data_IF_144775766494
#
_entry.id   IF_144775766494
#
_cell.length_a   1.000
_cell.length_b   1.000
_cell.length_c   1.000
_cell.angle_alpha   90.00
_cell.angle_beta   90.00
_cell.angle_gamma   90.00
#
_symmetry.space_group_name_H-M   'P 1'
#
loop_
_entity.id
_entity.type
_entity.pdbx_description
1 polymer ?
#
# COMPACT_ATOMS: atom_id res chain seq x y z
N UNK A 1 16.31 7.22 10.09
CA UNK A 1 15.23 8.26 9.34
C UNK A 1 15.84 9.39 9.40
N UNK A 2 16.48 10.21 8.03
CA UNK A 2 16.57 11.60 8.05
C UNK A 2 15.71 13.10 7.93
N UNK A 3 16.20 14.07 8.87
CA UNK A 3 15.38 14.90 8.94
C UNK A 3 16.14 15.86 8.70
N UNK A 4 14.94 16.71 7.48
CA UNK A 4 15.61 18.04 6.92
C UNK A 4 14.50 18.90 7.88
N UNK A 5 15.37 20.19 8.11
CA UNK A 5 15.24 21.48 8.85
C UNK A 5 14.71 22.06 8.53
N UNK A 6 14.35 22.42 6.75
CA UNK A 6 14.25 23.42 5.70
C UNK A 6 14.17 23.11 4.57
N UNK A 7 13.29 23.83 3.32
CA UNK A 7 12.87 23.48 2.62
C UNK A 7 14.10 23.66 1.40
N UNK A 8 15.21 24.45 1.70
CA UNK A 8 15.92 24.30 0.96
C UNK A 8 17.26 23.31 1.08
N UNK A 9 17.32 22.60 1.96
CA UNK A 9 17.86 21.93 2.28
C UNK A 9 17.22 20.50 1.46
N UNK A 10 15.77 20.22 1.96
CA UNK A 10 14.96 19.06 0.89
C UNK A 10 15.29 19.04 -0.47
N UNK A 11 15.33 20.66 -1.09
CA UNK A 11 15.65 21.35 -2.29
C UNK A 11 16.96 20.75 -2.76
N UNK A 12 18.18 20.59 -2.13
CA UNK A 12 19.59 20.67 -2.28
C UNK A 12 19.39 19.03 -2.24
N UNK A 13 19.13 17.94 -1.81
CA UNK A 13 19.07 16.77 -1.73
C UNK A 13 17.83 16.51 -3.28
N UNK A 14 17.48 17.03 -4.24
CA UNK A 14 16.99 16.32 -4.85
C UNK A 14 17.80 15.41 -6.00
N UNK A 15 17.36 14.05 -6.28
CA UNK A 15 17.94 12.95 -6.54
C UNK A 15 18.97 12.35 -5.96
N UNK A 16 18.87 11.97 -4.81
CA UNK A 16 19.18 11.58 -3.49
C UNK A 16 18.56 10.61 -3.43
N UNK A 17 18.79 9.20 -2.70
CA UNK A 17 18.04 8.51 -2.19
C UNK A 17 18.28 8.44 -0.84
N UNK A 18 16.62 8.39 -0.46
CA UNK A 18 16.32 8.93 1.14
C UNK A 18 16.41 7.71 2.17
N UNK A 19 16.32 5.97 1.60
CA UNK A 19 16.20 5.23 2.28
C UNK A 19 14.68 4.06 1.76
N UNK A 20 14.64 3.25 2.73
CA UNK A 20 13.22 2.45 2.56
C UNK A 20 12.83 2.29 3.87
N UNK A 21 11.03 1.99 3.51
CA UNK A 21 10.70 1.70 5.21
C UNK A 21 10.88 0.54 5.40
N UNK A 22 10.57 -0.04 7.05
CA UNK A 22 10.81 -1.08 7.18
C UNK A 22 9.30 -1.98 6.37
N UNK A 23 9.60 -3.28 6.38
CA UNK A 23 8.43 -4.33 5.97
C UNK A 23 6.90 -3.88 6.65
N UNK A 24 5.91 -3.68 5.64
CA UNK A 24 4.68 -3.83 6.01
C UNK A 24 3.58 -5.06 5.31
N UNK A 25 3.14 -5.42 6.76
CA UNK A 25 1.71 -6.14 6.52
C UNK A 25 0.94 -5.70 5.75
N UNK A 26 0.43 -6.30 4.52
CA UNK A 26 -1.01 -5.73 4.16
C UNK A 26 -1.91 -6.82 4.97
N UNK A 27 -2.85 -6.61 5.86
CA UNK A 27 -3.60 -7.15 6.39
C UNK A 27 -5.31 -6.64 5.87
N UNK A 28 -6.16 -7.72 5.08
CA UNK A 28 -7.23 -8.01 4.74
C UNK A 28 -7.75 -6.81 5.23
N UNK A 29 -8.18 -6.34 6.22
CA UNK A 29 -9.05 -5.07 6.84
C UNK A 29 -8.47 -3.61 6.18
N UNK A 30 -7.35 -3.63 5.88
CA UNK A 30 -6.31 -2.86 5.23
C UNK A 30 -7.21 -2.43 3.82
N UNK A 31 -7.59 -3.54 3.03
CA UNK A 31 -7.66 -3.72 1.60
C UNK A 31 -8.88 -3.45 1.10
N UNK A 32 -9.84 -3.97 2.58
CA UNK A 32 -11.83 -3.82 2.45
C UNK A 32 -11.37 -1.82 2.61
N UNK A 33 -11.01 -1.49 3.32
CA UNK A 33 -11.34 0.07 3.55
C UNK A 33 -10.41 0.85 2.52
N UNK A 34 -9.74 0.58 1.93
CA UNK A 34 -9.19 1.18 0.67
C UNK A 34 -10.49 0.54 -0.48
N UNK A 35 -11.18 -0.31 -0.50
CA UNK A 35 -12.34 -0.79 -1.24
C UNK A 35 -13.58 0.05 -0.82
N UNK A 36 -13.88 0.60 0.28
CA UNK A 36 -14.85 1.23 0.63
C UNK A 36 -14.62 2.52 0.39
N UNK A 37 -13.28 2.83 0.50
CA UNK A 37 -12.98 4.25 0.19
C UNK A 37 -12.81 5.09 -1.59
N UNK A 38 -12.99 3.85 -2.57
CA UNK A 38 -12.62 3.52 -3.58
C UNK A 38 -14.25 3.35 -4.71
N UNK A 39 -14.46 2.64 -3.44
CA UNK A 39 -15.67 1.67 -4.04
C UNK A 39 -15.82 0.81 -5.26
N UNK A 40 -14.08 0.29 -5.18
CA UNK A 40 -13.39 -0.50 -5.73
C UNK A 40 -14.15 -2.36 -4.78
N UNK A 41 -15.24 -2.80 -5.04
CA UNK A 41 -15.53 -3.77 -4.62
C UNK A 41 -15.34 -5.16 -5.40
N UNK A 42 -14.13 -5.10 -5.89
CA UNK A 42 -13.67 -6.37 -7.19
C UNK A 42 -14.04 -7.59 -6.11
N UNK A 43 -14.50 -8.31 -6.40
CA UNK A 43 -14.24 -9.79 -5.78
C UNK A 43 -13.03 -10.21 -5.24
N UNK A 44 -11.92 -9.94 -6.36
CA UNK A 44 -10.90 -10.71 -6.09
C UNK A 44 -9.74 -9.85 -4.96
N UNK A 45 -10.74 -8.32 -4.27
CA UNK A 45 -9.97 -7.91 -3.23
C UNK A 45 -10.74 -8.25 -2.15
N UNK A 46 -12.23 -8.20 -1.80
CA UNK A 46 -12.93 -8.42 -0.72
C UNK A 46 -13.89 -9.65 -0.39
N UNK A 47 -13.44 -10.84 -1.33
CA UNK A 47 -14.22 -11.94 -0.77
C UNK A 47 -13.03 -13.00 -0.82
N UNK A 48 -12.54 -13.44 -0.10
CA UNK A 48 -11.85 -14.36 0.22
C UNK A 48 -11.96 -15.72 -0.17
N UNK A 49 -13.40 -16.58 0.11
CA UNK A 49 -13.54 -17.12 -0.51
C UNK A 49 -14.11 -17.59 -2.11
N UNK A 50 -14.67 -16.69 -2.63
CA UNK A 50 -14.26 -16.69 -3.93
C UNK A 50 -13.09 -16.71 -4.76
N UNK A 51 -12.22 -15.59 -4.22
CA UNK A 51 -10.77 -15.21 -4.28
C UNK A 51 -9.74 -16.82 -4.38
N UNK A 52 -10.36 -17.56 -3.27
CA UNK A 52 -9.49 -18.70 -3.06
C UNK A 52 -9.73 -19.75 -4.43
N UNK A 53 -10.73 -19.82 -5.34
CA UNK A 53 -11.52 -20.12 -6.39
C UNK A 53 -11.07 -19.90 -7.63
N UNK A 54 -10.19 -18.41 -7.44
CA UNK A 54 -9.71 -17.33 -8.37
C UNK A 54 -8.17 -17.86 -8.91
N UNK A 55 -7.83 -16.85 -9.84
CA UNK A 55 -6.46 -17.02 -10.48
C UNK A 55 -5.59 -16.71 -9.82
N UNK A 56 -5.68 -16.07 -8.46
CA UNK A 56 -4.50 -15.59 -7.58
C UNK A 56 -4.82 -16.50 -6.45
N UNK A 57 -6.08 -17.18 -5.91
CA UNK A 57 -5.70 -18.26 -4.84
C UNK A 57 -5.94 -17.50 -3.23
N UNK A 58 -6.27 -16.02 -3.43
CA UNK A 58 -6.16 -15.46 -2.26
C UNK A 58 -6.65 -14.08 -2.19
N UNK A 59 -7.22 -13.50 -1.50
CA UNK A 59 -7.38 -11.86 -1.99
C UNK A 59 -6.10 -10.89 -2.12
N UNK A 60 -6.27 -10.07 -3.25
CA UNK A 60 -5.34 -9.35 -3.17
C UNK A 60 -5.46 -7.87 -3.17
N UNK A 61 -4.87 -6.71 -2.94
CA UNK A 61 -4.69 -5.38 -2.91
C UNK A 61 -4.44 -4.56 -4.09
#
# INVERSE_FOLDING_TARGET
MRVFTGADELQAAAGEQLGASDWMTIEQQRVNAFADATEDHQWIHIDPQRAAAGPFGTTIA
#
